data_IF_041425405483
#
_entry.id   IF_041425405483
#
_cell.length_a   1.000
_cell.length_b   1.000
_cell.length_c   1.000
_cell.angle_alpha   90.00
_cell.angle_beta   90.00
_cell.angle_gamma   90.00
#
_symmetry.space_group_name_H-M   'P 1'
#
loop_
_entity.id
_entity.type
_entity.pdbx_description
1 polymer ?
#
# COMPACT_ATOMS: atom_id res chain seq x y z
N UNK A 1 -3.99 -7.80 -10.91
CA UNK A 1 -2.49 -8.37 -10.21
C UNK A 1 -3.49 -9.44 -9.38
N UNK A 2 -2.09 -10.46 -8.66
CA UNK A 2 -2.77 -11.00 -7.54
C UNK A 2 -1.49 -11.34 -6.67
N UNK A 3 -2.13 -11.30 -5.15
CA UNK A 3 -1.22 -11.23 -4.19
C UNK A 3 -1.27 -12.04 -2.79
N UNK A 4 -0.47 -12.62 -1.86
CA UNK A 4 -0.50 -13.10 -0.94
C UNK A 4 -0.54 -12.16 0.26
N UNK A 5 -1.72 -11.89 1.50
CA UNK A 5 -1.65 -11.30 2.15
C UNK A 5 -0.40 -11.44 3.90
N UNK A 6 -0.03 -10.74 3.97
CA UNK A 6 0.91 -10.89 4.82
C UNK A 6 0.11 -10.88 5.94
N UNK A 7 -1.44 -10.20 5.99
CA UNK A 7 -1.83 -9.40 6.98
C UNK A 7 -3.38 -11.19 7.96
N UNK A 8 -3.87 -11.55 6.33
CA UNK A 8 -4.38 -12.44 6.97
C UNK A 8 -4.14 -14.22 6.27
N UNK A 9 -2.58 -14.03 5.52
CA UNK A 9 -2.24 -15.64 5.05
C UNK A 9 -2.95 -15.82 3.92
N UNK A 10 -3.92 -15.48 3.14
CA UNK A 10 -4.62 -15.95 2.14
C UNK A 10 -4.16 -15.14 0.83
N UNK A 11 -4.51 -15.57 -0.28
CA UNK A 11 -4.21 -15.15 -1.98
C UNK A 11 -5.30 -14.46 -2.14
N UNK A 12 -5.03 -12.93 -2.91
CA UNK A 12 -6.73 -11.97 -3.18
C UNK A 12 -6.10 -11.44 -4.41
N UNK A 13 -6.99 -10.99 -4.95
CA UNK A 13 -6.70 -9.91 -6.33
C UNK A 13 -6.77 -8.72 -6.02
N UNK A 14 -5.86 -7.87 -6.88
CA UNK A 14 -5.53 -6.55 -6.56
C UNK A 14 -3.60 -6.44 -6.56
N UNK A 15 -3.61 -4.90 -6.23
CA UNK A 15 -2.21 -4.62 -5.36
C UNK A 15 -2.08 -4.50 -4.04
N UNK A 16 -0.86 -4.88 -3.57
CA UNK A 16 -0.18 -5.06 -2.21
C UNK A 16 0.95 -4.51 -2.17
N UNK A 17 1.45 -3.61 -1.25
CA UNK A 17 3.03 -3.43 -0.74
C UNK A 17 2.99 -3.31 0.36
N UNK A 18 4.19 -3.58 0.58
CA UNK A 18 4.99 -3.99 1.87
C UNK A 18 6.65 -2.72 2.52
N UNK A 19 6.79 -3.16 3.19
CA UNK A 19 8.38 -2.23 3.33
C UNK A 19 8.51 -0.86 3.58
N UNK A 20 7.54 0.08 4.03
CA UNK A 20 7.38 1.49 4.51
C UNK A 20 6.83 1.53 5.50
N UNK A 21 7.35 2.52 6.37
CA UNK A 21 6.97 3.15 7.53
C UNK A 21 6.69 4.49 7.10
N UNK A 22 5.24 5.15 7.39
CA UNK A 22 4.51 6.31 7.09
C UNK A 22 5.08 7.65 7.84
N UNK A 23 5.31 6.90 9.16
CA UNK A 23 6.16 8.34 10.08
C UNK A 23 7.64 9.15 9.06
N UNK A 24 7.84 7.96 8.64
CA UNK A 24 9.74 8.60 7.92
C UNK A 24 8.59 8.78 6.46
N UNK A 25 7.83 8.37 5.62
CA UNK A 25 7.71 8.27 4.04
C UNK A 25 7.04 9.83 3.72
N UNK A 26 5.84 9.59 4.83
CA UNK A 26 4.47 10.82 4.34
C UNK A 26 5.34 12.18 4.46
N UNK A 27 6.60 12.68 4.51
CA UNK A 27 7.16 13.93 4.75
C UNK A 27 7.79 14.41 3.24
N UNK A 28 7.60 13.29 2.59
CA UNK A 28 8.53 13.88 1.50
C UNK A 28 8.32 12.63 -0.09
N UNK A 29 8.61 11.25 0.75
CA UNK A 29 8.57 10.12 -0.39
C UNK A 29 7.35 9.94 -1.37
N UNK A 30 5.96 9.81 -0.37
CA UNK A 30 5.06 10.07 -0.79
C UNK A 30 4.07 11.03 -1.91
N UNK A 31 4.72 12.50 -1.37
CA UNK A 31 4.49 13.42 -2.05
C UNK A 31 5.29 14.02 -3.34
N UNK A 32 6.33 13.15 -3.44
CA UNK A 32 7.61 12.85 -4.23
C UNK A 32 6.56 12.16 -5.48
N UNK A 33 5.99 10.80 -4.68
CA UNK A 33 5.24 9.85 -5.83
C UNK A 33 3.99 10.42 -6.56
N UNK A 34 3.52 11.00 -6.08
CA UNK A 34 2.55 11.97 -6.16
C UNK A 34 3.01 13.32 -7.02
N UNK A 35 3.62 13.70 -7.67
CA UNK A 35 4.24 14.75 -8.19
C UNK A 35 5.12 14.20 -9.78
N UNK A 36 5.74 12.95 -9.62
CA UNK A 36 6.63 12.07 -10.85
C UNK A 36 6.36 11.07 -11.00
N UNK A 37 5.52 10.37 -10.11
CA UNK A 37 5.00 7.97 -9.92
C UNK A 37 3.58 8.56 -9.78
N UNK A 38 2.62 9.43 -10.19
CA UNK A 38 1.10 9.61 -9.88
C UNK A 38 0.62 8.13 -10.15
N UNK A 39 0.99 7.35 -11.16
CA UNK A 39 0.05 6.15 -11.58
C UNK A 39 1.05 5.21 -10.99
N UNK A 40 1.87 5.40 -9.88
CA UNK A 40 2.63 4.28 -9.12
C UNK A 40 2.03 4.49 -8.06
N UNK A 41 2.16 5.66 -7.11
CA UNK A 41 0.98 5.91 -6.16
C UNK A 41 -0.57 5.09 -5.71
N UNK A 42 -1.35 5.38 -6.95
CA UNK A 42 -2.32 4.89 -6.73
C UNK A 42 -2.44 3.23 -6.68
N UNK A 43 -1.45 2.78 -7.37
CA UNK A 43 -1.88 1.36 -7.35
C UNK A 43 -1.00 1.50 -5.22
N UNK A 44 -0.22 2.44 -5.12
CA UNK A 44 0.05 1.93 -3.25
C UNK A 44 -1.34 2.51 -3.20
N UNK A 45 -2.13 2.69 -2.61
CA UNK A 45 -3.28 3.71 -2.50
C UNK A 45 -4.48 2.12 -2.54
N UNK A 46 -4.53 1.99 -3.67
CA UNK A 46 -5.21 0.32 -3.58
C UNK A 46 -4.56 -0.65 -2.61
N UNK A 47 -3.44 -0.20 -2.33
CA UNK A 47 -2.73 -1.42 -1.64
C UNK A 47 -2.79 -1.58 0.01
N UNK A 48 -2.96 0.22 0.22
CA UNK A 48 -3.21 0.51 1.78
C UNK A 48 -5.31 -0.39 1.87
N UNK A 49 -5.83 0.23 1.00
CA UNK A 49 -6.93 -0.45 0.96
C UNK A 49 -7.57 -1.51 1.23
N UNK A 50 -6.24 -2.74 0.50
CA UNK A 50 -6.58 -3.98 0.97
C UNK A 50 -5.92 -4.63 1.97
N UNK A 51 -4.70 -3.63 2.11
CA UNK A 51 -4.02 -3.59 3.95
C UNK A 51 -5.29 -3.99 4.63
N UNK A 52 -5.78 -2.25 4.89
CA UNK A 52 -7.48 -2.16 5.95
C UNK A 52 -8.23 -3.33 5.78
N UNK A 53 -8.71 -3.79 4.27
CA UNK A 53 -9.39 -4.53 4.34
C UNK A 53 -8.93 -6.34 4.89
N UNK A 54 -7.78 -6.65 4.59
CA UNK A 54 -7.20 -7.96 5.28
C UNK A 54 -7.20 -8.03 6.60
N UNK A 55 -6.44 -6.87 6.92
CA UNK A 55 -6.19 -6.79 8.74
C UNK A 55 -7.12 -5.74 9.85
N UNK A 56 -8.24 -5.04 8.80
CA UNK A 56 -9.19 -4.35 10.14
C UNK A 56 -8.42 -2.33 9.70
N UNK A 57 -6.72 -2.31 9.80
CA UNK A 57 -6.12 -0.99 10.45
C UNK A 57 -5.37 -0.87 8.84
N UNK A 58 -5.54 0.53 8.69
CA UNK A 58 -4.05 0.80 7.70
C UNK A 58 -2.99 0.53 8.96
N UNK A 59 -1.96 0.37 7.74
CA UNK A 59 -0.35 0.12 8.22
C UNK A 59 0.27 1.88 8.85
N UNK A 60 1.18 1.67 8.70
CA UNK A 60 2.11 2.62 9.49
C UNK A 60 3.48 2.40 9.33
#
# INVERSE_FOLDING_TARGET
RVHYSPYDGTVHKGYLFGDTGFWDTFRCLFPLLNLVYPDENVKMQEGLVNAWKESGFLPE
#
